data_IF_934432222573
#
_entry.id   IF_934432222573
#
_cell.length_a   1.000
_cell.length_b   1.000
_cell.length_c   1.000
_cell.angle_alpha   90.00
_cell.angle_beta   90.00
_cell.angle_gamma   90.00
#
_symmetry.space_group_name_H-M   'P 1'
#
loop_
_entity.id
_entity.type
_entity.pdbx_description
1 polymer ?
#
# COMPACT_ATOMS: atom_id res chain seq x y z
N UNK A 1 1.28 -12.07 -0.27
CA UNK A 1 2.51 -11.10 -0.75
C UNK A 1 2.73 -10.00 0.37
N UNK A 2 3.72 -9.94 0.99
CA UNK A 2 3.16 -8.46 1.40
C UNK A 2 3.62 -7.33 0.38
N UNK A 3 2.79 -6.25 0.95
CA UNK A 3 3.27 -4.73 -0.28
C UNK A 3 3.35 -3.82 0.76
N UNK A 4 4.92 -2.89 0.09
CA UNK A 4 4.57 -1.78 0.70
C UNK A 4 4.91 -0.72 -0.56
N UNK A 5 4.10 0.22 -0.16
CA UNK A 5 3.38 1.24 -1.12
C UNK A 5 3.88 2.34 -0.49
N UNK A 6 4.25 3.09 -1.54
CA UNK A 6 4.39 4.80 -0.81
C UNK A 6 3.76 5.51 -1.84
N UNK A 7 2.91 6.69 -1.47
CA UNK A 7 2.48 7.51 -2.17
C UNK A 7 2.62 8.89 -2.36
N UNK A 8 2.14 9.08 -3.24
CA UNK A 8 2.62 10.78 -3.78
C UNK A 8 2.70 11.63 -3.24
N UNK A 9 1.86 11.67 -1.59
CA UNK A 9 1.74 12.41 -0.52
C UNK A 9 3.08 12.42 0.23
N UNK A 10 3.71 11.22 0.19
CA UNK A 10 4.75 10.94 1.22
C UNK A 10 3.96 10.18 2.20
N UNK A 11 2.76 9.65 2.18
CA UNK A 11 2.47 8.27 3.16
C UNK A 11 3.07 7.59 2.98
N UNK A 12 2.51 5.97 3.42
CA UNK A 12 3.02 4.81 2.99
C UNK A 12 2.48 4.17 3.63
N UNK A 13 2.32 3.22 2.81
CA UNK A 13 0.96 2.00 3.13
C UNK A 13 1.38 0.59 2.90
N UNK A 14 1.60 0.02 4.83
CA UNK A 14 1.72 -1.53 4.21
C UNK A 14 0.81 -2.51 4.46
N UNK A 15 0.95 -3.39 3.70
CA UNK A 15 -0.49 -4.17 3.99
C UNK A 15 -0.21 -5.37 2.65
N UNK A 16 -1.41 -6.29 2.80
CA UNK A 16 -1.10 -7.54 1.94
C UNK A 16 -1.86 -6.69 0.53
N UNK A 17 -1.29 -7.38 -0.69
CA UNK A 17 -1.49 -7.32 -1.97
C UNK A 17 -2.73 -8.52 -2.04
N UNK A 18 -3.71 -8.01 -2.47
CA UNK A 18 -4.71 -8.46 -3.03
C UNK A 18 -4.98 -9.25 -4.36
N UNK A 19 -4.75 -8.24 -5.14
CA UNK A 19 -5.12 -7.69 -6.50
C UNK A 19 -4.45 -6.65 -7.03
N UNK A 20 -4.28 -6.87 -8.30
CA UNK A 20 -3.58 -5.83 -8.77
C UNK A 20 -4.50 -5.78 -10.50
N UNK A 21 -5.25 -4.72 -10.79
CA UNK A 21 -6.26 -4.40 -11.59
C UNK A 21 -5.60 -4.03 -13.26
N UNK A 22 -6.42 -3.98 -13.98
CA UNK A 22 -5.64 -3.75 -15.52
C UNK A 22 -4.89 -1.87 -15.32
N UNK A 23 -5.21 -1.25 -14.87
CA UNK A 23 -4.94 0.10 -14.52
C UNK A 23 -3.62 0.27 -13.74
N UNK A 24 -3.00 -0.34 -13.20
CA UNK A 24 -2.44 -0.56 -11.69
C UNK A 24 -3.05 0.05 -10.68
N UNK A 25 -4.17 -0.36 -10.33
CA UNK A 25 -5.23 0.02 -9.48
C UNK A 25 -4.41 -1.39 -8.55
N UNK A 26 -4.45 -1.23 -7.29
CA UNK A 26 -3.87 -2.35 -6.20
C UNK A 26 -5.31 -2.32 -5.20
N UNK A 27 -5.40 -3.56 -4.85
CA UNK A 27 -6.16 -3.76 -3.56
C UNK A 27 -5.47 -4.14 -2.51
N UNK A 28 -5.61 -3.53 -1.56
CA UNK A 28 -4.57 -3.94 -0.58
C UNK A 28 -5.85 -4.14 0.82
N UNK A 29 -4.99 -5.24 1.50
CA UNK A 29 -5.89 -5.49 2.63
C UNK A 29 -4.70 -5.40 4.11
N UNK A 30 -5.62 -5.34 5.12
CA UNK A 30 -4.72 -5.79 6.74
C UNK A 30 -4.04 -4.20 6.42
N UNK A 31 -4.13 -2.75 6.40
CA UNK A 31 -3.12 -2.18 5.64
C UNK A 31 -3.06 -1.36 6.68
N UNK A 32 -1.86 -0.97 7.19
CA UNK A 32 -1.18 0.00 7.91
C UNK A 32 -0.59 1.51 7.34
N UNK A 33 -1.99 2.28 7.07
CA UNK A 33 -1.44 3.75 6.65
C UNK A 33 -0.61 4.72 8.09
N UNK A 34 0.80 4.59 7.18
CA UNK A 34 2.01 5.62 8.08
C UNK A 34 2.17 6.39 7.33
N UNK A 35 1.66 7.80 8.07
CA UNK A 35 1.93 9.26 7.30
C UNK A 35 3.56 9.48 8.07
N UNK A 36 3.69 10.69 6.86
CA UNK A 36 5.16 10.88 7.01
C UNK A 36 5.67 11.82 8.35
N UNK A 37 4.45 12.57 8.64
CA UNK A 37 4.45 13.32 10.49
C UNK A 37 4.79 12.11 11.48
N UNK A 38 4.51 11.21 11.20
CA UNK A 38 4.77 9.92 12.30
C UNK A 38 3.85 10.24 13.10
N UNK A 39 2.90 10.82 13.31
CA UNK A 39 1.99 10.48 14.65
C UNK A 39 0.66 10.12 14.19
N UNK A 40 0.26 9.65 13.18
CA UNK A 40 -0.92 8.96 12.43
C UNK A 40 -0.63 7.58 12.15
N UNK A 41 -1.00 6.83 13.38
CA UNK A 41 -1.43 5.19 11.82
C UNK A 41 -2.75 4.98 12.14
N UNK A 42 -2.97 4.65 10.99
CA UNK A 42 -4.51 4.13 10.65
C UNK A 42 -4.66 2.77 10.22
N UNK A 43 -5.14 1.68 11.11
CA UNK A 43 -5.44 0.25 10.58
C UNK A 43 -6.90 0.65 9.95
N UNK A 44 -6.38 0.05 8.17
CA UNK A 44 -7.58 -0.02 7.14
C UNK A 44 -7.54 -1.29 6.85
N UNK A 45 -9.00 -1.81 6.94
CA UNK A 45 -9.09 -3.20 6.89
C UNK A 45 -9.12 -3.84 5.03
N UNK A 46 -9.09 -3.08 4.38
CA UNK A 46 -9.30 -3.09 2.68
C UNK A 46 -9.21 -1.37 2.46
N UNK A 47 -8.63 -1.25 1.16
CA UNK A 47 -8.26 0.06 0.25
C UNK A 47 -7.63 -0.53 -1.38
N UNK A 48 -8.60 0.25 -2.09
CA UNK A 48 -8.41 0.19 -3.18
C UNK A 48 -8.10 1.78 -3.57
N UNK A 49 -6.61 1.89 -4.39
CA UNK A 49 -5.90 2.56 -4.74
C UNK A 49 -5.83 2.44 -6.27
N UNK A 50 -5.64 4.07 -7.00
CA UNK A 50 -5.61 4.42 -8.36
C UNK A 50 -3.79 4.31 -8.79
N UNK A 51 -3.28 3.76 -9.73
CA UNK A 51 -2.02 4.08 -10.36
C UNK A 51 -1.15 5.59 -9.66
N UNK A 52 -2.25 6.58 -10.19
CA UNK A 52 -1.84 7.90 -10.04
C UNK A 52 -1.43 8.16 -8.68
N UNK A 53 -2.04 7.68 -7.87
CA UNK A 53 -1.36 7.91 -5.99
C UNK A 53 -0.27 7.04 -5.51
N UNK A 54 -0.25 6.22 -6.52
CA UNK A 54 1.36 5.51 -6.07
C UNK A 54 2.52 6.30 -6.57
N UNK A 55 3.65 6.08 -6.07
CA UNK A 55 5.03 6.19 -5.98
C UNK A 55 5.92 5.45 -6.22
N UNK A 56 6.28 4.28 -5.19
CA UNK A 56 6.92 3.11 -5.33
C UNK A 56 5.89 1.57 -5.30
N UNK A 57 6.19 0.98 -5.72
CA UNK A 57 5.74 -0.32 -4.89
C UNK A 57 6.76 -1.16 -4.46
N UNK A 58 7.11 -1.86 -3.68
CA UNK A 58 7.75 -2.85 -2.89
C UNK A 58 7.13 -4.10 -2.48
N UNK A 59 7.31 -5.22 -3.62
CA UNK A 59 6.74 -6.11 -2.99
C UNK A 59 8.08 -7.06 -2.49
N UNK A 60 8.05 -7.80 -1.01
CA UNK A 60 8.93 -8.61 -0.78
C UNK A 60 7.99 -10.10 -0.69
N UNK A 61 9.40 -10.60 -1.80
CA UNK A 61 9.03 -12.15 -2.38
C UNK A 61 9.94 -12.76 -0.85
N UNK A 62 8.92 -12.91 0.41
CA UNK A 62 9.38 -14.05 0.93
C UNK A 62 9.28 -15.56 0.59
N UNK A 63 10.39 -15.73 0.25
CA UNK A 63 10.57 -17.07 -0.45
C UNK A 63 10.89 -18.03 0.65
N UNK A 64 9.80 -18.61 1.25
CA UNK A 64 9.76 -20.05 2.38
C UNK A 64 10.33 -20.92 1.41
#
# INVERSE_FOLDING_TARGET
>A
MDAHVKLKKGETLNGRLVSCGAWMSLALREVLQASLDRDKFGGIAEVDMHRKLLRIIRSSLTSA
#
